data_IF_276118803812
#
_entry.id   IF_276118803812
#
_cell.length_a   1.000
_cell.length_b   1.000
_cell.length_c   1.000
_cell.angle_alpha   90.00
_cell.angle_beta   90.00
_cell.angle_gamma   90.00
#
_symmetry.space_group_name_H-M   'P 1'
#
loop_
_entity.id
_entity.type
_entity.pdbx_description
1 polymer ?
#
# COMPACT_ATOMS: atom_id res chain seq x y z
N UNK A 1 -6.29 1.11 15.75
CA UNK A 1 -6.99 -0.03 15.36
C UNK A 1 -7.04 -1.08 14.85
N UNK A 2 -6.53 -1.34 13.09
CA UNK A 2 -6.05 -2.78 12.34
C UNK A 2 -4.90 -3.33 13.31
N UNK A 3 -3.99 -2.16 13.66
CA UNK A 3 -2.63 -2.93 13.91
C UNK A 3 -2.94 -2.91 15.69
N UNK A 4 -4.07 -2.73 16.66
CA UNK A 4 -4.07 -3.03 18.26
C UNK A 4 -4.83 -4.56 17.98
N UNK A 5 -4.02 -4.62 19.26
CA UNK A 5 -4.03 -6.17 19.84
C UNK A 5 -5.76 -5.91 20.22
N UNK A 6 -6.28 -7.40 19.65
CA UNK A 6 -7.48 -7.99 20.37
C UNK A 6 -7.19 -7.55 21.93
N UNK A 7 -8.27 -7.77 22.52
CA UNK A 7 -8.33 -7.42 24.15
C UNK A 7 -7.40 -8.64 24.89
N UNK A 8 -6.59 -8.15 25.88
CA UNK A 8 -6.11 -9.33 26.73
C UNK A 8 -4.74 -10.04 25.49
N UNK A 9 -4.43 -9.54 24.42
CA UNK A 9 -3.61 -10.07 23.44
C UNK A 9 -2.15 -8.94 23.19
N UNK A 10 -0.97 -9.79 23.68
CA UNK A 10 0.11 -9.21 23.08
C UNK A 10 0.81 -8.86 21.97
N UNK A 11 1.00 -8.29 20.56
CA UNK A 11 1.78 -8.35 19.80
C UNK A 11 2.88 -8.85 19.99
N UNK A 12 3.27 -10.15 19.01
CA UNK A 12 4.47 -10.68 19.28
C UNK A 12 5.25 -10.78 18.19
N UNK A 13 4.54 -10.32 17.09
CA UNK A 13 5.41 -10.56 15.42
C UNK A 13 4.17 -9.73 14.85
N UNK A 14 5.16 -8.74 13.72
CA UNK A 14 4.41 -7.85 12.84
C UNK A 14 4.93 -7.76 11.44
N UNK A 15 4.68 -8.27 10.27
CA UNK A 15 5.61 -8.02 9.21
C UNK A 15 4.45 -7.12 8.62
N UNK A 16 4.99 -6.00 7.55
CA UNK A 16 4.56 -4.87 7.29
C UNK A 16 4.94 -4.81 5.89
N UNK A 17 4.55 -4.43 4.96
CA UNK A 17 4.99 -3.95 3.68
C UNK A 17 4.33 -2.42 3.38
N UNK A 18 5.12 -1.81 2.34
CA UNK A 18 4.69 -0.46 2.11
C UNK A 18 5.97 0.09 0.55
N UNK A 19 5.61 0.91 -0.30
CA UNK A 19 6.24 1.29 -1.93
C UNK A 19 6.87 2.40 -1.05
N UNK A 20 6.31 3.64 -0.46
CA UNK A 20 6.93 4.73 0.33
C UNK A 20 6.51 4.15 1.84
N UNK A 21 8.11 4.88 2.68
CA UNK A 21 7.96 4.69 4.00
C UNK A 21 8.14 6.38 4.48
N UNK A 22 7.23 6.48 5.47
CA UNK A 22 7.48 7.74 6.38
C UNK A 22 8.22 7.38 7.89
N UNK A 23 9.08 7.72 7.89
CA UNK A 23 9.80 7.28 9.06
C UNK A 23 8.83 7.73 10.61
N UNK A 24 8.25 8.96 10.78
CA UNK A 24 7.31 9.52 11.53
C UNK A 24 6.47 8.65 11.72
N UNK A 25 5.48 8.34 10.28
CA UNK A 25 4.52 7.47 10.61
C UNK A 25 4.63 5.76 10.65
N UNK A 26 5.45 5.64 10.52
CA UNK A 26 6.38 4.39 11.27
C UNK A 26 6.75 4.54 12.45
N UNK A 27 7.18 5.12 13.51
CA UNK A 27 7.30 6.13 14.81
C UNK A 27 5.32 5.93 15.40
N UNK A 28 4.93 6.27 14.29
CA UNK A 28 3.73 6.45 15.69
C UNK A 28 3.33 4.79 15.93
N UNK A 29 3.34 3.92 15.00
CA UNK A 29 3.01 2.66 15.53
C UNK A 29 3.07 2.19 16.51
N UNK A 30 4.61 2.19 17.04
CA UNK A 30 5.00 1.58 18.72
C UNK A 30 4.14 2.33 19.90
N UNK A 31 3.96 3.87 19.65
CA UNK A 31 3.57 5.10 20.58
C UNK A 31 2.10 4.57 20.27
N UNK A 32 1.18 4.43 19.38
CA UNK A 32 0.33 4.11 19.69
C UNK A 32 0.08 2.66 20.24
N UNK A 33 0.58 1.66 20.06
CA UNK A 33 0.76 0.33 20.85
C UNK A 33 0.67 0.20 22.46
N UNK A 34 1.96 1.20 22.40
CA UNK A 34 2.05 1.59 23.89
C UNK A 34 0.82 2.48 24.34
N UNK A 35 0.32 3.18 23.87
CA UNK A 35 -1.00 4.03 24.97
C UNK A 35 -1.97 2.70 24.94
N UNK A 36 -1.91 2.35 23.86
CA UNK A 36 -3.65 1.38 23.71
C UNK A 36 -3.47 0.28 25.21
N UNK A 37 -1.77 -0.43 25.56
CA UNK A 37 -1.57 -1.08 26.24
C UNK A 37 -1.66 -0.23 27.48
N UNK A 38 -1.20 1.24 27.60
CA UNK A 38 -1.65 2.23 29.03
C UNK A 38 -2.79 2.48 29.45
N UNK A 39 -3.69 2.73 28.64
CA UNK A 39 -5.10 2.78 28.89
C UNK A 39 -5.87 2.15 29.68
N UNK A 40 -5.19 0.41 29.72
CA UNK A 40 -5.71 -0.85 30.15
C UNK A 40 -5.59 -0.61 31.96
N UNK A 41 -4.35 0.13 32.44
CA UNK A 41 -3.99 0.96 33.46
C UNK A 41 -3.21 1.93 33.90
N UNK A 42 -3.22 2.25 35.46
CA UNK A 42 -3.24 3.90 36.08
C UNK A 42 -1.91 3.63 36.32
N UNK A 43 -0.92 4.16 34.92
CA UNK A 43 -0.05 4.42 34.06
C UNK A 43 0.34 6.29 34.12
N UNK A 44 1.41 6.22 35.45
CA UNK A 44 2.02 7.69 35.07
C UNK A 44 2.56 7.63 33.62
N UNK A 45 3.11 8.18 32.71
CA UNK A 45 3.58 8.26 31.40
C UNK A 45 5.02 8.72 31.82
N UNK A 46 6.46 8.24 31.54
CA UNK A 46 7.81 8.49 31.93
C UNK A 46 7.98 8.40 30.52
N UNK A 47 9.08 9.03 29.98
CA UNK A 47 9.21 9.38 28.58
C UNK A 47 10.55 8.11 28.88
N UNK A 48 10.67 7.39 29.78
CA UNK A 48 11.86 5.92 29.26
C UNK A 48 10.98 4.67 29.13
N UNK A 49 9.47 4.77 29.41
CA UNK A 49 8.75 4.03 29.44
C UNK A 49 8.33 3.94 27.84
N UNK A 50 8.14 5.29 27.14
CA UNK A 50 7.98 5.72 25.45
C UNK A 50 9.17 4.72 24.88
N UNK A 51 10.76 5.07 24.72
CA UNK A 51 11.74 5.11 24.50
C UNK A 51 11.92 3.25 24.44
N UNK A 52 11.81 2.61 25.78
CA UNK A 52 11.77 0.95 26.04
C UNK A 52 10.29 0.24 25.23
N UNK A 53 9.43 0.62 25.24
CA UNK A 53 8.10 0.42 24.00
C UNK A 53 8.55 0.58 22.86
N UNK A 54 9.36 1.41 21.91
CA UNK A 54 9.69 1.66 21.11
C UNK A 54 11.10 0.61 20.44
N UNK A 55 11.99 0.69 21.26
CA UNK A 55 12.72 -0.61 21.37
C UNK A 55 12.53 -1.86 20.89
N UNK A 56 11.62 -2.16 22.11
CA UNK A 56 10.88 -3.74 22.28
C UNK A 56 9.64 -3.94 21.05
N UNK A 57 9.21 -2.91 20.14
CA UNK A 57 8.50 -2.92 18.89
C UNK A 57 9.34 -2.79 18.24
N UNK A 58 10.42 -2.41 17.94
CA UNK A 58 11.77 -3.12 16.78
C UNK A 58 11.84 -4.13 16.04
N UNK A 59 12.07 -4.91 17.92
CA UNK A 59 11.95 -6.29 17.70
C UNK A 59 11.25 -7.00 17.05
N UNK A 60 10.67 -6.78 17.23
CA UNK A 60 8.82 -7.60 16.63
C UNK A 60 8.16 -7.39 15.41
N UNK A 61 8.44 -6.22 14.91
CA UNK A 61 8.23 -5.49 13.59
C UNK A 61 9.35 -5.39 12.30
N UNK A 62 8.82 -5.83 11.44
CA UNK A 62 9.95 -6.27 10.21
C UNK A 62 9.09 -5.37 9.29
N UNK A 63 9.68 -4.21 8.65
CA UNK A 63 9.28 -3.19 7.51
C UNK A 63 9.52 -3.82 5.98
N UNK A 64 8.95 -3.90 5.01
CA UNK A 64 9.85 -3.85 3.98
C UNK A 64 9.22 -2.60 2.65
N UNK A 65 10.20 -2.11 1.98
CA UNK A 65 9.44 -1.03 1.68
C UNK A 65 10.48 -1.09 -0.20
N UNK A 66 10.02 0.17 -0.85
CA UNK A 66 10.58 -0.21 -2.08
C UNK A 66 11.87 0.66 -1.71
N UNK A 67 13.06 0.45 -2.45
CA UNK A 67 14.37 1.01 -2.42
C UNK A 67 14.36 2.43 -2.81
N UNK A 68 14.79 3.12 -2.24
CA UNK A 68 15.08 4.60 -2.75
C UNK A 68 13.46 5.47 -2.25
N UNK A 69 12.86 4.72 -1.37
CA UNK A 69 11.23 5.40 -1.29
C UNK A 69 10.76 5.59 0.37
N UNK A 70 12.01 5.89 1.06
CA UNK A 70 12.45 6.07 2.27
C UNK A 70 11.93 7.65 2.22
N UNK A 71 11.07 8.03 3.14
CA UNK A 71 11.00 9.74 3.21
C UNK A 71 11.57 10.04 4.25
N UNK A 72 12.84 10.57 4.66
CA UNK A 72 13.84 11.11 6.06
C UNK A 72 13.59 12.91 6.13
N UNK A 73 12.76 12.77 7.39
CA UNK A 73 12.15 14.12 7.36
C UNK A 73 13.74 14.94 7.25
N UNK A 74 13.65 16.24 7.07
CA UNK A 74 14.33 17.61 7.20
C UNK A 74 15.15 17.36 8.42
N UNK A 75 13.92 17.50 9.87
CA UNK A 75 14.45 17.35 11.10
C UNK A 75 14.74 16.26 11.47
N UNK A 76 15.78 15.33 11.33
CA UNK A 76 15.65 14.11 11.87
C UNK A 76 16.22 14.05 13.39
N UNK A 77 15.20 13.04 14.19
CA UNK A 77 15.03 13.17 15.47
C UNK A 77 16.02 11.78 15.86
N UNK A 78 16.58 11.87 16.82
CA UNK A 78 17.52 10.25 17.01
C UNK A 78 16.55 8.91 17.53
N UNK A 79 15.56 9.23 17.87
CA UNK A 79 14.47 8.14 18.11
C UNK A 79 14.34 7.46 16.59
N UNK A 80 14.37 8.45 15.40
CA UNK A 80 14.06 7.72 14.50
C UNK A 80 15.10 6.21 14.04
N UNK A 81 16.81 6.55 14.73
CA UNK A 81 17.50 5.71 14.59
C UNK A 81 16.62 4.22 15.22
N UNK A 82 16.39 4.53 16.41
CA UNK A 82 16.12 3.37 16.66
C UNK A 82 14.62 2.23 15.48
N UNK A 83 14.13 2.86 14.76
CA UNK A 83 13.46 2.37 13.94
C UNK A 83 14.29 1.58 12.61
N UNK A 84 15.29 2.37 12.13
CA UNK A 84 16.09 2.18 10.89
C UNK A 84 16.81 0.10 11.28
N UNK A 85 16.83 -0.22 12.50
CA UNK A 85 16.66 -1.75 12.97
C UNK A 85 15.92 -2.63 12.23
N UNK A 86 14.45 -2.09 11.80
CA UNK A 86 13.39 -2.47 11.38
C UNK A 86 12.86 -2.69 10.24
N UNK A 87 13.35 -1.65 9.09
CA UNK A 87 13.12 -1.43 7.91
C UNK A 87 14.27 -2.20 6.76
N UNK A 88 13.56 -2.76 5.67
CA UNK A 88 14.30 -3.09 4.78
C UNK A 88 13.61 -3.07 3.46
N UNK A 89 15.15 -2.45 2.45
CA UNK A 89 14.83 -1.84 1.55
C UNK A 89 14.76 -3.55 0.35
N UNK A 90 13.37 -3.35 -0.48
CA UNK A 90 13.38 -4.49 -1.62
C UNK A 90 13.40 -3.67 -2.98
N UNK A 91 14.33 -4.54 -3.89
CA UNK A 91 14.36 -3.86 -4.93
C UNK A 91 13.80 -5.04 -5.93
N UNK A 92 12.67 -5.13 -6.36
CA UNK A 92 12.46 -6.08 -7.54
C UNK A 92 13.57 -6.03 -8.62
N UNK A 93 13.42 -7.49 -9.39
CA UNK A 93 14.55 -8.16 -10.30
C UNK A 93 14.36 -7.29 -11.08
N UNK A 94 12.75 -6.99 -11.84
CA UNK A 94 12.30 -6.77 -13.21
C UNK A 94 12.82 -5.09 -13.40
N UNK A 95 13.22 -4.41 -14.34
CA UNK A 95 13.93 -3.16 -14.59
C UNK A 95 12.39 -2.50 -14.37
N UNK A 96 11.89 -1.53 -14.27
CA UNK A 96 10.64 -0.20 -14.13
C UNK A 96 9.55 -1.20 -13.39
N UNK A 97 10.17 -2.18 -12.61
CA UNK A 97 8.97 -2.41 -11.93
C UNK A 97 8.80 -2.07 -10.52
N UNK A 98 8.23 -2.43 -9.63
CA UNK A 98 7.92 -1.45 -8.24
C UNK A 98 7.71 -2.89 -7.16
N UNK A 99 8.17 -2.45 -6.28
CA UNK A 99 7.87 -3.27 -5.07
C UNK A 99 6.44 -2.28 -4.48
N UNK A 100 5.07 -2.81 -4.53
CA UNK A 100 4.45 -1.48 -4.25
C UNK A 100 3.13 -2.19 -3.07
N UNK A 101 3.11 -3.94 -2.60
CA UNK A 101 2.24 -4.36 -1.97
C UNK A 101 2.14 -3.19 -0.39
N UNK A 102 1.17 -3.56 0.03
CA UNK A 102 0.25 -2.64 1.43
C UNK A 102 0.11 -3.86 2.03
N UNK A 103 0.77 -4.00 2.53
CA UNK A 103 -0.20 -5.26 3.60
C UNK A 103 0.78 -5.50 5.62
N UNK A 104 0.20 -5.90 5.77
CA UNK A 104 0.44 -6.12 7.43
C UNK A 104 0.34 -8.06 7.72
N UNK A 105 1.04 -8.66 8.23
CA UNK A 105 0.48 -9.77 9.32
C UNK A 105 0.90 -9.48 10.25
N UNK A 106 -0.30 -9.51 11.33
CA UNK A 106 0.31 -9.59 12.76
C UNK A 106 -0.11 -10.74 13.45
N UNK A 107 0.62 -10.87 14.80
CA UNK A 107 0.72 -12.34 15.30
C UNK A 107 0.59 -11.69 16.72
N UNK A 108 -0.65 -11.78 17.35
CA UNK A 108 -0.76 -11.76 18.63
C UNK A 108 -1.26 -13.02 19.57
N UNK A 109 -0.79 -12.86 20.61
CA UNK A 109 -0.69 -14.03 21.80
C UNK A 109 -1.00 -13.53 22.73
N UNK A 110 -2.11 -14.58 23.70
CA UNK A 110 -2.36 -14.65 25.37
C UNK A 110 -2.13 -15.98 25.75
N UNK A 111 -1.22 -15.98 26.71
CA UNK A 111 -0.85 -17.43 27.42
C UNK A 111 -0.75 -18.56 26.35
N UNK A 112 -2.01 -19.54 26.06
CA UNK A 112 -1.87 -20.92 25.13
C UNK A 112 -2.87 -20.39 23.85
N UNK A 113 -2.88 -18.88 23.85
CA UNK A 113 -3.63 -18.87 22.63
C UNK A 113 -2.81 -17.98 21.33
N UNK A 114 -3.22 -18.19 20.18
CA UNK A 114 -2.48 -17.37 19.41
C UNK A 114 -3.48 -17.10 18.28
N UNK A 115 -3.44 -15.75 17.64
CA UNK A 115 -4.39 -15.17 16.84
C UNK A 115 -3.59 -14.64 15.52
N UNK A 116 -3.80 -14.32 14.34
CA UNK A 116 -3.44 -13.64 13.21
C UNK A 116 -3.99 -12.74 12.65
N UNK A 117 -3.36 -11.59 12.47
CA UNK A 117 -4.56 -10.36 11.53
C UNK A 117 -3.88 -10.12 10.22
N UNK A 118 -4.38 -10.25 9.39
CA UNK A 118 -4.30 -10.11 7.82
C UNK A 118 -4.81 -8.60 7.54
N UNK A 119 -3.86 -7.27 7.24
CA UNK A 119 -4.30 -6.04 6.78
C UNK A 119 -4.02 -6.20 5.61
N UNK A 120 -5.03 -5.67 4.38
CA UNK A 120 -4.62 -5.16 3.35
C UNK A 120 -5.24 -3.83 2.95
N UNK A 121 -4.04 -2.82 2.85
CA UNK A 121 -4.38 -1.43 2.40
C UNK A 121 -3.94 -1.12 0.55
N UNK A 122 -4.95 0.05 0.75
CA UNK A 122 -4.55 0.90 -0.90
C UNK A 122 -3.45 1.84 -0.34
N UNK A 123 -3.25 2.44 1.08
CA UNK A 123 -2.29 3.36 1.10
C UNK A 123 -1.15 3.02 1.47
N UNK A 124 0.16 3.76 1.67
CA UNK A 124 1.46 3.62 1.62
C UNK A 124 1.39 4.06 3.48
N UNK A 125 2.34 3.30 4.02
CA UNK A 125 2.75 4.07 5.28
C UNK A 125 3.64 5.52 5.36
N UNK A 126 2.40 6.16 5.28
CA UNK A 126 2.71 8.11 5.16
C UNK A 126 1.39 8.65 5.55
N UNK A 127 2.07 10.12 6.30
CA UNK A 127 0.85 10.77 6.94
C UNK A 127 -0.08 11.87 5.55
N UNK A 128 -0.10 10.83 4.12
CA UNK A 128 -0.77 11.59 3.39
C UNK A 128 -2.14 11.29 3.73
N UNK A 129 -2.99 12.74 3.21
CA UNK A 129 -4.09 12.39 3.36
C UNK A 129 -5.21 12.43 2.08
N UNK A 130 -5.79 10.95 1.91
CA UNK A 130 -6.05 10.35 0.76
C UNK A 130 -7.37 9.65 1.04
N UNK A 131 -8.53 9.42 0.35
CA UNK A 131 -9.34 8.26 0.04
C UNK A 131 -8.74 7.18 -0.33
N UNK A 132 -9.05 6.64 0.79
CA UNK A 132 -8.34 4.80 0.86
C UNK A 132 -9.13 4.02 1.87
N UNK A 133 -9.22 2.65 1.52
CA UNK A 133 -9.85 1.44 1.79
C UNK A 133 -8.80 0.74 2.55
N UNK A 134 -9.45 0.04 3.11
CA UNK A 134 -8.50 -1.04 3.66
C UNK A 134 -9.34 -2.44 4.05
N UNK A 135 -9.01 -3.92 4.12
CA UNK A 135 -9.42 -5.02 4.33
C UNK A 135 -8.69 -5.38 5.66
N UNK A 136 -8.89 -6.17 6.38
CA UNK A 136 -8.65 -7.02 7.47
C UNK A 136 -9.17 -7.68 8.58
N UNK A 137 -9.08 -8.84 8.71
CA UNK A 137 -9.85 -10.18 9.42
C UNK A 137 -8.39 -10.81 10.45
N UNK A 138 -9.19 -11.04 11.17
CA UNK A 138 -7.94 -12.19 12.67
C UNK A 138 -8.72 -13.12 11.74
N UNK A 139 -7.70 -14.11 12.06
CA UNK A 139 -7.80 -15.51 11.69
C UNK A 139 -6.78 -16.53 13.18
N UNK A 140 -7.68 -17.62 13.35
CA UNK A 140 -7.49 -18.66 14.71
C UNK A 140 -6.29 -19.49 13.87
N UNK A 141 -5.47 -20.04 14.70
CA UNK A 141 -4.34 -21.00 14.38
C UNK A 141 -5.48 -22.28 13.83
N UNK A 142 -5.30 -23.54 13.53
CA UNK A 142 -5.46 -24.80 13.67
C UNK A 142 -4.78 -25.71 13.13
N UNK A 143 -5.26 -27.01 13.43
CA UNK A 143 -4.14 -28.10 13.40
C UNK A 143 -3.90 -28.07 11.71
N UNK A 144 -4.46 -27.81 11.20
CA UNK A 144 -4.39 -27.59 9.44
C UNK A 144 -4.10 -26.68 8.78
N UNK A 145 -3.52 -27.05 7.63
CA UNK A 145 -2.81 -26.18 6.81
C UNK A 145 -3.83 -25.38 5.99
N UNK A 146 -4.13 -24.39 5.94
CA UNK A 146 -4.99 -23.46 4.91
C UNK A 146 -4.35 -23.21 3.76
N UNK A 147 -4.88 -23.60 2.02
CA UNK A 147 -4.67 -22.73 1.34
C UNK A 147 -4.11 -21.25 1.06
N UNK A 148 -5.26 -20.59 0.97
CA UNK A 148 -4.45 -19.01 0.75
C UNK A 148 -4.02 -18.65 2.14
N UNK A 149 -3.83 -19.06 3.29
CA UNK A 149 -2.62 -18.57 4.46
C UNK A 149 -1.39 -18.96 4.00
N UNK A 150 -1.34 -20.23 3.21
CA UNK A 150 -0.01 -20.85 2.11
C UNK A 150 0.57 -19.40 1.27
N UNK A 151 -0.17 -18.99 0.96
CA UNK A 151 -0.18 -18.11 -0.42
C UNK A 151 0.27 -16.72 0.50
N UNK A 152 -0.17 -16.43 1.33
CA UNK A 152 0.21 -15.29 2.14
C UNK A 152 1.72 -15.17 2.58
N UNK A 153 2.16 -16.58 3.59
CA UNK A 153 3.17 -17.07 4.43
C UNK A 153 4.59 -17.30 2.80
N UNK A 154 4.11 -18.00 1.93
CA UNK A 154 5.29 -17.88 0.83
C UNK A 154 5.21 -16.42 0.10
N UNK A 155 4.24 -15.84 0.02
CA UNK A 155 4.71 -14.44 -0.48
C UNK A 155 5.18 -13.41 0.32
N UNK A 156 5.69 -13.33 2.00
CA UNK A 156 6.07 -12.88 2.71
C UNK A 156 7.47 -13.30 2.86
N UNK A 157 7.85 -15.01 2.89
CA UNK A 157 9.02 -15.85 3.06
C UNK A 157 9.86 -14.97 1.71
N UNK A 158 9.35 -14.65 0.17
CA UNK A 158 9.99 -14.09 -0.58
C UNK A 158 10.80 -13.23 -0.04
N UNK A 159 10.54 -12.57 0.53
CA UNK A 159 11.41 -10.78 0.94
C UNK A 159 11.95 -10.74 1.49
N UNK A 160 12.03 -11.82 2.98
CA UNK A 160 13.22 -12.71 3.50
C UNK A 160 14.32 -13.30 2.46
N UNK A 161 13.81 -13.58 1.63
CA UNK A 161 15.30 -14.61 0.90
C UNK A 161 16.62 -13.30 0.67
N UNK A 162 15.69 -12.05 0.43
CA UNK A 162 16.39 -11.08 -0.49
C UNK A 162 17.18 -10.52 1.00
N UNK A 163 16.85 -10.18 2.22
CA UNK A 163 16.68 -9.19 3.46
C UNK A 163 18.08 -9.92 4.09
N UNK A 164 18.28 -8.85 4.84
CA UNK A 164 19.32 -8.89 6.14
C UNK A 164 18.46 -9.93 7.07
N UNK A 165 16.89 -10.02 7.51
CA UNK A 165 16.41 -10.63 8.23
C UNK A 165 16.80 -11.98 8.16
N UNK A 166 16.55 -12.31 9.47
CA UNK A 166 16.20 -13.50 9.69
C UNK A 166 14.59 -14.13 9.79
N UNK A 167 14.58 -15.91 9.45
CA UNK A 167 13.25 -15.32 8.84
C UNK A 167 12.89 -16.54 10.16
N UNK A 168 11.65 -16.17 10.79
CA UNK A 168 11.22 -16.59 11.89
C UNK A 168 10.21 -18.03 11.32
N UNK A 169 11.21 -19.00 11.82
CA UNK A 169 10.57 -20.57 11.36
C UNK A 169 8.79 -20.62 11.94
N UNK A 170 8.71 -20.25 12.65
CA UNK A 170 7.96 -20.62 13.88
C UNK A 170 6.23 -19.62 13.55
N UNK A 171 7.05 -18.66 13.11
CA UNK A 171 5.39 -17.76 12.73
C UNK A 171 4.92 -18.07 11.26
N UNK A 172 6.07 -18.40 10.28
CA UNK A 172 5.29 -18.86 8.79
C UNK A 172 5.06 -20.16 9.12
N UNK A 173 5.53 -21.22 10.07
CA UNK A 173 4.88 -22.51 9.94
C UNK A 173 3.53 -22.05 10.66
N UNK A 174 2.92 -21.46 11.46
CA UNK A 174 1.93 -21.29 12.09
C UNK A 174 1.26 -20.24 10.78
N UNK A 175 1.62 -19.44 10.08
CA UNK A 175 0.97 -19.07 9.54
C UNK A 175 0.16 -19.86 8.31
N UNK A 176 1.07 -20.60 8.03
CA UNK A 176 0.43 -21.60 7.06
C UNK A 176 -1.09 -22.40 7.75
N UNK A 177 -1.14 -22.09 8.75
CA UNK A 177 -2.27 -23.27 9.10
C UNK A 177 -3.34 -22.08 9.69
N UNK A 178 -3.25 -20.67 9.83
CA UNK A 178 -4.25 -19.77 10.25
C UNK A 178 -5.63 -20.11 9.21
N UNK A 179 -6.52 -20.09 10.03
CA UNK A 179 -8.18 -20.23 8.91
C UNK A 179 -8.31 -18.21 9.19
N UNK A 180 -8.21 -17.80 8.64
CA UNK A 180 -9.08 -16.19 8.59
C UNK A 180 -10.62 -16.34 8.58
N UNK A 181 -11.22 -15.38 9.58
CA UNK A 181 -12.28 -15.17 9.60
C UNK A 181 -13.03 -14.13 8.90
N UNK A 182 -14.24 -14.70 8.02
CA UNK A 182 -14.55 -13.51 6.59
C UNK A 182 -14.92 -12.20 7.62
N UNK A 183 -15.12 -11.03 6.82
CA UNK A 183 -16.30 -9.54 7.56
C UNK A 183 -17.27 -10.69 7.49
N UNK A 184 -18.32 -9.79 7.81
CA UNK A 184 -19.97 -10.50 7.98
C UNK A 184 -20.78 -10.27 6.68
N UNK A 185 -21.45 -11.10 6.13
CA UNK A 185 -21.88 -11.13 4.64
C UNK A 185 -21.12 -11.05 3.55
N UNK A 186 -20.14 -11.55 3.57
CA UNK A 186 -18.88 -11.85 2.81
C UNK A 186 -18.91 -13.32 2.50
N UNK A 187 -18.49 -14.06 1.60
CA UNK A 187 -18.20 -15.54 1.18
C UNK A 187 -16.77 -15.66 0.25
N UNK A 188 -15.96 -16.60 0.51
CA UNK A 188 -15.50 -16.90 -0.82
C UNK A 188 -13.99 -15.96 -0.56
N UNK A 189 -13.24 -16.08 0.54
CA UNK A 189 -11.68 -15.23 0.85
C UNK A 189 -10.85 -16.26 -0.55
N UNK A 190 -9.94 -15.10 -1.16
CA UNK A 190 -9.42 -15.55 -2.03
C UNK A 190 -7.82 -14.45 -1.89
N UNK A 191 -6.60 -14.78 -2.10
CA UNK A 191 -5.30 -14.16 -2.21
C UNK A 191 -4.48 -14.26 -3.00
N UNK A 192 -4.45 -13.18 -3.75
CA UNK A 192 -3.70 -13.29 -5.02
C UNK A 192 -2.64 -12.40 -5.20
N UNK A 193 -1.32 -12.94 -4.80
CA UNK A 193 0.33 -12.38 -4.92
C UNK A 193 0.35 -12.00 -6.42
N UNK A 194 0.68 -11.05 -6.46
CA UNK A 194 1.01 -10.92 -7.85
C UNK A 194 2.78 -10.25 -7.94
N UNK A 195 3.34 -11.24 -8.52
CA UNK A 195 4.60 -11.03 -8.38
C UNK A 195 5.37 -12.32 -9.60
N UNK A 196 6.06 -12.12 -11.09
CA UNK A 196 7.05 -12.92 -11.74
C UNK A 196 8.33 -13.32 -11.33
N UNK A 197 8.61 -13.41 -10.24
CA UNK A 197 10.15 -13.48 -9.63
C UNK A 197 10.43 -15.16 -9.33
N UNK A 198 9.10 -15.38 -8.13
CA UNK A 198 8.59 -17.29 -8.17
C UNK A 198 8.12 -18.04 -8.94
N UNK A 199 9.18 -19.24 -9.56
CA UNK A 199 9.78 -20.17 -10.11
C UNK A 199 8.28 -21.47 -9.39
N UNK A 200 7.79 -20.74 -8.33
CA UNK A 200 6.84 -21.37 -7.51
C UNK A 200 5.13 -20.94 -8.06
N UNK A 201 5.08 -19.91 -8.58
CA UNK A 201 4.04 -19.56 -9.29
C UNK A 201 3.93 -19.71 -10.27
N UNK A 202 3.45 -20.81 -10.77
CA UNK A 202 2.76 -20.65 -12.70
C UNK A 202 2.12 -19.54 -12.69
N UNK A 203 2.54 -18.58 -13.40
CA UNK A 203 2.12 -17.67 -13.17
C UNK A 203 0.82 -16.70 -12.98
N UNK A 204 0.66 -15.63 -12.23
CA UNK A 204 -0.50 -14.68 -12.02
C UNK A 204 -1.43 -15.20 -12.27
N UNK A 205 -2.32 -15.73 -12.77
CA UNK A 205 -3.63 -15.55 -13.51
C UNK A 205 -4.60 -14.52 -13.29
N UNK A 206 -4.34 -13.09 -13.49
CA UNK A 206 -5.58 -12.04 -13.19
C UNK A 206 -6.79 -12.60 -13.23
N UNK A 207 -7.37 -12.73 -12.03
CA UNK A 207 -8.83 -12.80 -12.19
C UNK A 207 -9.71 -12.13 -12.95
N UNK A 208 -8.92 -10.85 -13.15
CA UNK A 208 -10.14 -9.68 -13.66
C UNK A 208 -9.91 -9.95 -15.31
N UNK A 209 -9.03 -10.67 -15.66
CA UNK A 209 -9.11 -11.07 -16.94
C UNK A 209 -9.49 -12.38 -17.63
N UNK A 210 -9.97 -13.20 -16.70
CA UNK A 210 -10.94 -14.02 -17.10
C UNK A 210 -12.52 -13.98 -16.84
N UNK A 211 -12.76 -13.55 -15.63
CA UNK A 211 -13.90 -13.37 -14.96
C UNK A 211 -15.10 -12.25 -16.32
N UNK A 212 -16.18 -12.55 -15.82
CA UNK A 212 -16.85 -11.76 -17.16
C UNK A 212 -18.47 -11.45 -16.18
N UNK A 213 -18.51 -10.29 -15.76
CA UNK A 213 -19.98 -9.48 -14.98
C UNK A 213 -20.46 -8.61 -15.89
N UNK A 214 -21.80 -9.05 -15.56
CA UNK A 214 -22.76 -7.93 -16.29
C UNK A 214 -22.70 -6.18 -15.83
N UNK A 215 -21.66 -6.00 -14.56
CA UNK A 215 -21.77 -4.40 -14.30
C UNK A 215 -20.10 -4.83 -13.53
N UNK A 216 -19.32 -3.35 -13.69
CA UNK A 216 -17.81 -3.50 -13.09
C UNK A 216 -17.84 -2.13 -12.59
N UNK A 217 -17.69 -1.92 -11.18
CA UNK A 217 -16.90 -0.81 -11.00
C UNK A 217 -15.35 -0.77 -10.38
N UNK A 218 -14.47 -0.31 -11.00
CA UNK A 218 -12.91 0.49 -10.55
C UNK A 218 -13.05 1.74 -9.92
N UNK A 219 -12.68 1.40 -8.94
CA UNK A 219 -12.35 2.77 -8.47
C UNK A 219 -10.51 2.46 -8.37
N UNK A 220 -9.56 3.63 -9.10
CA UNK A 220 -8.01 3.32 -9.35
C UNK A 220 -7.98 4.47 -9.41
N UNK A 221 -6.88 5.70 -8.09
CA UNK A 221 -6.35 6.71 -8.61
C UNK A 221 -5.16 6.78 -9.97
N UNK A 222 -4.41 5.60 -10.55
CA UNK A 222 -3.94 5.81 -12.03
C UNK A 222 -4.65 4.55 -12.42
N UNK A 223 -4.64 4.70 -14.07
CA UNK A 223 -5.18 4.07 -15.18
C UNK A 223 -4.51 4.23 -16.19
N UNK A 224 -4.83 2.64 -17.20
CA UNK A 224 -4.20 2.44 -18.57
C UNK A 224 -5.43 2.46 -19.73
N UNK A 225 -5.47 2.49 -20.71
CA UNK A 225 -6.12 2.42 -21.35
C UNK A 225 -6.25 1.17 -22.12
N UNK A 226 -5.06 0.33 -22.02
CA UNK A 226 -4.71 -1.14 -22.40
C UNK A 226 -5.47 -1.93 -20.87
N UNK A 227 -5.90 -1.31 -19.56
CA UNK A 227 -6.41 -2.48 -18.58
C UNK A 227 -7.91 -1.95 -18.68
N UNK A 228 -8.00 -0.35 -18.52
CA UNK A 228 -9.49 -0.07 -18.87
C UNK A 228 -10.04 -1.10 -20.14
N UNK A 229 -9.96 -0.91 -21.44
CA UNK A 229 -9.96 -1.76 -22.49
C UNK A 229 -10.54 -3.17 -21.86
N UNK A 230 -9.30 -3.99 -21.17
CA UNK A 230 -9.52 -5.48 -20.74
C UNK A 230 -10.89 -5.50 -19.97
N UNK A 231 -11.03 -4.44 -18.92
CA UNK A 231 -12.22 -4.56 -17.99
C UNK A 231 -13.41 -4.40 -18.60
N UNK A 232 -13.56 -3.03 -19.55
CA UNK A 232 -14.46 -2.91 -20.43
C UNK A 232 -15.22 -4.37 -21.39
N UNK A 233 -14.21 -5.01 -21.76
CA UNK A 233 -14.28 -5.95 -22.57
C UNK A 233 -15.28 -7.67 -21.74
N UNK A 234 -14.55 -7.55 -20.45
CA UNK A 234 -15.01 -8.39 -19.59
C UNK A 234 -16.60 -7.84 -18.60
N UNK A 235 -16.78 -6.60 -18.85
CA UNK A 235 -17.70 -6.47 -18.32
C UNK A 235 -18.86 -5.98 -19.19
N UNK A 236 -20.41 -6.19 -18.95
CA UNK A 236 -21.59 -5.12 -19.44
C UNK A 236 -21.67 -3.62 -19.22
N UNK A 237 -21.32 -3.46 -18.41
CA UNK A 237 -21.70 -2.30 -18.28
C UNK A 237 -20.04 -1.44 -17.08
N UNK A 238 -19.45 -0.57 -17.33
CA UNK A 238 -18.29 -0.53 -16.86
C UNK A 238 -18.31 1.12 -16.17
N UNK A 239 -18.44 1.49 -14.68
CA UNK A 239 -18.15 2.66 -14.13
C UNK A 239 -16.73 2.94 -13.16
N UNK A 240 -16.16 3.69 -13.85
CA UNK A 240 -14.64 4.07 -13.57
C UNK A 240 -14.59 5.65 -12.77
N UNK A 241 -14.38 5.56 -11.55
CA UNK A 241 -13.70 6.54 -10.60
C UNK A 241 -12.35 6.86 -10.68
N UNK A 242 -11.42 7.80 -11.21
CA UNK A 242 -10.15 7.99 -11.07
C UNK A 242 -10.03 9.48 -10.53
N UNK A 243 -8.94 9.95 -10.96
CA UNK A 243 -8.33 11.24 -10.31
C UNK A 243 -8.82 11.86 -11.68
N UNK A 244 -9.13 13.32 -11.72
CA UNK A 244 -9.36 13.89 -12.98
C UNK A 244 -7.94 13.88 -14.10
N UNK A 245 -7.10 14.53 -13.36
CA UNK A 245 -6.02 14.76 -14.02
C UNK A 245 -5.54 13.06 -14.76
N UNK A 246 -5.82 11.82 -14.42
CA UNK A 246 -5.60 10.67 -15.18
C UNK A 246 -7.04 10.46 -16.17
N UNK A 247 -8.05 10.58 -16.05
CA UNK A 247 -8.86 11.02 -17.15
C UNK A 247 -8.83 11.78 -18.29
N UNK A 248 -8.24 13.12 -17.93
CA UNK A 248 -7.82 14.33 -18.78
C UNK A 248 -6.98 14.09 -19.78
N UNK A 249 -6.00 12.46 -19.42
CA UNK A 249 -4.65 11.96 -20.61
C UNK A 249 -4.89 10.89 -21.16
N UNK A 250 -6.73 10.33 -21.16
CA UNK A 250 -6.62 9.76 -22.05
C UNK A 250 -8.05 10.20 -23.08
N UNK A 251 -7.45 9.71 -23.73
CA UNK A 251 -8.38 10.15 -25.55
C UNK A 251 -9.77 9.31 -25.09
N UNK A 252 -10.34 10.66 -25.30
CA UNK A 252 -12.48 10.37 -25.22
C UNK A 252 -12.74 9.54 -25.79
N UNK A 253 -11.91 8.74 -26.66
CA UNK A 253 -13.24 7.83 -27.66
C UNK A 253 -12.81 6.20 -27.19
N UNK A 254 -11.40 6.34 -26.20
CA UNK A 254 -11.27 5.40 -25.31
C UNK A 254 -12.45 4.73 -24.08
N UNK A 255 -12.93 5.96 -23.42
CA UNK A 255 -13.71 6.13 -22.49
C UNK A 255 -15.20 5.78 -22.69
N UNK A 256 -15.55 5.77 -24.04
CA UNK A 256 -16.74 5.89 -24.79
C UNK A 256 -17.71 5.24 -24.21
N UNK A 257 -18.71 5.09 -23.74
CA UNK A 257 -20.01 4.12 -22.71
C UNK A 257 -19.35 3.53 -21.91
N UNK A 258 -18.89 4.25 -20.82
CA UNK A 258 -18.83 4.42 -19.32
C UNK A 258 -18.87 4.96 -18.61
N UNK A 259 -19.25 4.90 -17.08
CA UNK A 259 -19.77 5.84 -16.24
C UNK A 259 -18.33 6.49 -15.24
N UNK A 260 -18.12 7.68 -16.22
CA UNK A 260 -16.73 8.10 -15.59
C UNK A 260 -17.25 9.28 -14.19
N UNK A 261 -16.30 8.88 -13.45
CA UNK A 261 -16.52 10.02 -12.10
C UNK A 261 -15.36 10.53 -11.81
N UNK A 262 -14.93 11.40 -11.13
CA UNK A 262 -13.64 12.09 -10.49
C UNK A 262 -14.22 12.26 -9.05
N UNK A 263 -12.97 12.77 -8.18
CA UNK A 263 -13.37 12.78 -6.74
C UNK A 263 -13.74 14.22 -7.02
N UNK A 264 -13.93 15.00 -6.27
CA UNK A 264 -14.66 16.45 -6.28
C UNK A 264 -13.37 17.37 -5.68
N UNK A 265 -12.94 18.27 -6.54
CA UNK A 265 -11.72 18.93 -6.01
C UNK A 265 -11.95 20.19 -4.65
N UNK A 266 -13.48 20.46 -4.41
CA UNK A 266 -13.70 20.98 -3.43
C UNK A 266 -13.88 20.12 -2.50
N UNK A 267 -13.88 19.25 -2.38
CA UNK A 267 -13.35 18.81 -0.76
C UNK A 267 -13.12 19.40 0.17
N UNK A 268 -12.54 20.19 1.44
CA UNK A 268 -11.46 20.19 1.86
C UNK A 268 -11.08 18.99 2.61
N UNK A 269 -10.49 19.18 3.37
CA UNK A 269 -9.49 18.20 4.54
C UNK A 269 -10.58 18.63 5.66
N UNK A 270 -11.30 17.73 6.10
CA UNK A 270 -11.65 17.91 7.49
C UNK A 270 -11.57 18.45 8.83
N UNK A 271 -10.00 18.34 8.67
CA UNK A 271 -9.14 18.91 9.75
C UNK A 271 -8.26 20.23 9.68
N UNK A 272 -8.90 20.41 8.38
CA UNK A 272 -7.96 22.19 8.17
C UNK A 272 -9.27 23.15 8.72
N UNK A 273 -10.71 22.87 9.30
CA UNK A 273 -11.35 23.41 10.31
C UNK A 273 -10.60 24.11 11.50
N UNK A 274 -9.46 23.89 11.61
CA UNK A 274 -9.33 23.95 13.10
C UNK A 274 -7.62 24.35 13.55
N UNK A 275 -7.12 24.95 12.11
CA UNK A 275 -5.43 25.75 12.23
C UNK A 275 -5.92 26.45 11.65
N UNK A 276 -5.57 28.06 11.94
CA UNK A 276 -5.20 28.91 11.80
C UNK A 276 -4.78 29.89 10.22
N UNK A 277 -5.60 30.67 9.92
CA UNK A 277 -5.31 32.13 8.85
C UNK A 277 -3.86 31.03 8.33
N UNK A 278 -4.10 31.35 6.68
CA UNK A 278 -3.90 31.39 5.99
C UNK A 278 -2.79 29.93 4.99
N UNK A 279 -3.36 29.31 5.33
CA UNK A 279 -2.89 27.96 4.43
C UNK A 279 -4.04 27.42 3.28
N UNK A 280 -3.72 27.48 2.14
CA UNK A 280 -4.71 26.81 0.78
C UNK A 280 -5.06 25.86 1.29
N UNK A 281 -6.53 25.39 1.43
CA UNK A 281 -7.02 24.02 1.88
C UNK A 281 -6.34 22.68 0.84
N UNK A 282 -5.97 22.12 1.43
CA UNK A 282 -5.18 20.56 0.47
C UNK A 282 -6.43 19.69 0.58
N UNK A 283 -6.38 19.61 -1.19
CA UNK A 283 -7.67 18.79 -1.71
C UNK A 283 -7.03 17.49 -1.23
N UNK A 284 -8.02 16.65 -0.68
CA UNK A 284 -7.91 15.16 -0.63
C UNK A 284 -7.87 14.59 -1.69
N UNK A 285 -7.23 13.38 -2.02
CA UNK A 285 -6.70 12.26 -3.00
C UNK A 285 -6.96 11.47 -3.23
N UNK A 286 -7.50 10.98 -4.17
CA UNK A 286 -8.01 9.86 -4.68
C UNK A 286 -7.14 8.30 -4.13
N UNK A 287 -6.65 7.36 -3.34
CA UNK A 287 -5.70 6.62 -3.50
C UNK A 287 -6.07 5.02 -3.24
N UNK A 288 -7.44 4.83 -2.71
CA UNK A 288 -8.12 3.75 -3.05
C UNK A 288 -8.35 2.80 -4.16
N UNK A 289 -7.89 1.35 -3.93
CA UNK A 289 -8.14 0.76 -5.11
C UNK A 289 -8.68 -0.63 -5.06
N UNK A 290 -9.83 -0.76 -5.94
CA UNK A 290 -11.26 -1.33 -5.84
C UNK A 290 -11.40 -1.74 -7.31
N UNK A 291 -12.05 -3.05 -7.51
CA UNK A 291 -12.58 -3.74 -8.29
C UNK A 291 -13.88 -4.08 -7.84
N UNK A 292 -15.13 -3.91 -7.99
CA UNK A 292 -16.48 -4.67 -7.78
C UNK A 292 -16.91 -4.98 -9.32
N UNK A 293 -16.86 -6.77 -9.06
CA UNK A 293 -17.48 -7.33 -10.54
C UNK A 293 -18.85 -7.64 -9.74
N UNK A 294 -20.07 -7.31 -10.26
CA UNK A 294 -21.68 -8.02 -10.74
C UNK A 294 -21.75 -8.73 -11.43
N UNK A 295 -22.41 -9.78 -11.09
CA UNK A 295 -23.15 -10.93 -12.16
C UNK A 295 -24.61 -10.78 -12.17
N UNK A 296 -25.38 -10.20 -11.14
CA UNK A 296 -26.81 -9.90 -11.11
C UNK A 296 -27.06 -10.89 -9.71
N UNK A 297 -26.42 -11.84 -9.25
CA UNK A 297 -26.41 -12.13 -8.16
C UNK A 297 -25.94 -12.36 -7.15
N UNK A 298 -24.40 -12.19 -7.33
CA UNK A 298 -23.40 -12.05 -6.30
C UNK A 298 -22.39 -11.07 -7.14
N UNK A 299 -21.71 -10.29 -6.01
CA UNK A 299 -20.55 -9.10 -6.16
C UNK A 299 -19.31 -9.70 -6.03
N UNK A 300 -18.32 -9.70 -6.45
CA UNK A 300 -16.85 -10.31 -6.10
C UNK A 300 -16.14 -8.50 -6.12
N UNK A 301 -15.64 -8.61 -4.97
CA UNK A 301 -14.89 -7.31 -4.15
C UNK A 301 -12.97 -7.92 -4.63
N UNK A 302 -12.14 -6.56 -5.29
CA UNK A 302 -10.84 -7.02 -5.37
C UNK A 302 -10.10 -5.98 -4.11
N UNK A 303 -9.97 -5.67 -3.37
CA UNK A 303 -9.18 -5.05 -2.53
C UNK A 303 -7.69 -5.42 -2.66
N UNK A 304 -7.12 -4.20 -2.90
CA UNK A 304 -5.47 -4.32 -2.16
C UNK A 304 -4.51 -3.09 -2.92
N UNK A 305 -3.25 -3.32 -3.47
CA UNK A 305 -2.39 -2.44 -3.67
C UNK A 305 -2.58 -2.14 -5.10
N UNK A 306 -2.96 -2.89 -6.45
CA UNK A 306 -2.58 -3.08 -7.56
C UNK A 306 -3.76 -1.94 -8.36
N UNK A 307 -3.20 -0.92 -9.12
CA UNK A 307 -3.98 0.20 -9.64
C UNK A 307 -4.52 -0.33 -10.91
N UNK A 308 -5.30 -0.01 -11.88
CA UNK A 308 -5.89 -0.52 -12.78
C UNK A 308 -5.07 -0.30 -14.06
N UNK A 309 -4.07 -0.54 -13.87
CA UNK A 309 -2.90 -0.07 -14.90
C UNK A 309 -2.03 -1.84 -15.39
N UNK A 310 -1.57 -1.89 -16.57
CA UNK A 310 -0.66 -2.85 -17.20
C UNK A 310 0.45 -3.26 -15.99
N UNK A 311 1.15 -2.04 -15.79
CA UNK A 311 2.41 -2.52 -14.81
C UNK A 311 1.71 -3.11 -13.17
N UNK A 312 0.82 -2.67 -12.82
CA UNK A 312 0.30 -3.25 -11.34
C UNK A 312 0.06 -5.01 -11.56
N UNK A 313 -0.53 -5.24 -12.42
CA UNK A 313 -0.98 -6.96 -13.45
C UNK A 313 0.56 -7.70 -13.73
N UNK A 314 1.22 -7.18 -14.91
CA UNK A 314 2.20 -7.50 -15.40
C UNK A 314 3.63 -7.37 -14.81
N UNK A 315 3.71 -6.68 -14.08
CA UNK A 315 5.25 -6.74 -13.44
C UNK A 315 5.59 -6.10 -12.31
N UNK A 316 4.75 -5.56 -11.61
CA UNK A 316 4.85 -4.83 -10.00
C UNK A 316 4.87 -6.38 -9.32
N UNK A 317 5.20 -5.85 -8.07
CA UNK A 317 5.29 -6.25 -7.20
C UNK A 317 4.14 -6.18 -5.95
N UNK A 318 2.69 -6.94 -6.17
CA UNK A 318 1.51 -5.88 -5.49
C UNK A 318 0.51 -7.45 -4.65
N UNK A 319 -0.28 -7.02 -4.01
CA UNK A 319 -1.21 -8.09 -3.58
C UNK A 319 -2.77 -7.32 -3.24
N UNK A 320 -3.44 -8.42 -4.17
CA UNK A 320 -5.04 -8.36 -3.82
C UNK A 320 -5.70 -9.26 -3.24
N UNK A 321 -7.19 -9.32 -2.14
CA UNK A 321 -7.55 -10.09 -1.71
C UNK A 321 -9.31 -10.48 -2.28
N UNK A 322 -9.88 -11.12 -2.65
CA UNK A 322 -11.50 -11.12 -2.88
C UNK A 322 -11.92 -11.64 -2.41
N UNK A 323 -13.02 -11.30 -1.77
CA UNK A 323 -13.99 -11.54 -1.12
C UNK A 323 -15.91 -11.71 -2.08
N UNK A 324 -16.25 -12.11 -1.63
CA UNK A 324 -17.51 -12.50 -2.63
C UNK A 324 -18.91 -11.76 -1.51
N UNK A 325 -19.85 -11.40 -2.30
CA UNK A 325 -21.02 -11.21 -1.19
C UNK A 325 -22.22 -11.47 -2.25
N UNK A 326 -23.41 -12.03 -2.13
CA UNK A 326 -24.94 -11.97 -2.13
C UNK A 326 -25.39 -11.25 -1.33
N UNK A 327 -24.89 -10.67 -0.38
CA UNK A 327 -26.04 -9.89 0.36
C UNK A 327 -26.28 -8.57 -0.29
N UNK A 328 -27.43 -7.94 -0.66
CA UNK A 328 -28.03 -6.84 -0.96
C UNK A 328 -27.17 -5.05 -0.52
N UNK A 329 -27.12 -4.91 -0.03
CA UNK A 329 -26.37 -3.91 0.87
C UNK A 329 -24.82 -3.76 0.59
N UNK A 330 -24.19 -4.97 0.53
CA UNK A 330 -22.67 -4.98 -0.40
C UNK A 330 -22.77 -5.18 -1.45
N UNK A 331 -23.54 -5.18 -2.13
CA UNK A 331 -23.71 -5.57 -3.73
C UNK A 331 -23.24 -4.58 -4.65
N UNK A 332 -22.46 -4.29 -5.40
CA UNK A 332 -22.17 -3.40 -6.82
C UNK A 332 -23.26 -2.31 -6.53
N UNK A 333 -24.42 -2.94 -6.80
CA UNK A 333 -25.62 -1.59 -6.90
C UNK A 333 -25.98 -0.92 -5.99
N UNK A 334 -25.76 -1.65 -4.72
CA UNK A 334 -25.89 -0.51 -3.50
C UNK A 334 -25.10 0.43 -3.09
N UNK A 335 -24.03 -0.26 -3.27
CA UNK A 335 -22.71 0.27 -3.02
C UNK A 335 -22.33 1.69 -3.86
N UNK A 336 -22.50 1.03 -5.04
CA UNK A 336 -22.73 2.29 -6.03
C UNK A 336 -23.78 3.87 -6.40
N UNK A 337 -24.83 2.95 -5.62
CA UNK A 337 -25.31 3.97 -5.07
C UNK A 337 -25.35 5.07 -3.69
N UNK A 338 -24.48 4.22 -3.09
CA UNK A 338 -24.38 4.78 -1.75
C UNK A 338 -23.35 6.40 -1.79
N UNK A 339 -22.27 5.50 -2.88
CA UNK A 339 -21.17 6.60 -3.17
C UNK A 339 -21.47 7.60 -4.02
N UNK A 340 -22.40 7.55 -4.78
CA UNK A 340 -22.39 8.73 -6.36
C UNK A 340 -23.78 9.28 -5.88
N UNK A 341 -24.73 8.68 -4.94
CA UNK A 341 -25.92 9.37 -4.36
C UNK A 341 -26.05 10.13 -3.06
N UNK A 342 -25.92 9.21 -1.93
CA UNK A 342 -25.71 9.84 -1.19
C UNK A 342 -24.48 10.66 -0.83
N UNK A 343 -23.53 10.36 -1.17
CA UNK A 343 -22.22 11.42 -1.07
C UNK A 343 -22.40 12.27 -2.10
N UNK A 344 -23.06 12.84 -3.02
CA UNK A 344 -22.74 13.52 -4.05
C UNK A 344 -21.69 14.66 -4.19
N UNK A 345 -21.37 15.10 -2.76
CA UNK A 345 -20.02 15.58 -2.28
C UNK A 345 -18.77 15.25 -2.62
N UNK A 346 -18.78 14.11 -2.98
CA UNK A 346 -17.15 12.94 -2.93
C UNK A 346 -16.47 13.07 -4.34
N UNK A 347 -17.43 12.75 -5.26
CA UNK A 347 -17.64 12.12 -6.25
C UNK A 347 -18.66 12.95 -7.26
N UNK A 348 -18.04 13.38 -8.42
CA UNK A 348 -18.48 13.90 -9.49
C UNK A 348 -18.87 13.90 -10.58
N UNK A 349 -19.65 13.84 -11.53
CA UNK A 349 -19.57 13.05 -13.19
C UNK A 349 -18.88 13.52 -13.64
N UNK A 350 -17.50 13.00 -14.53
CA UNK A 350 -16.99 13.53 -15.51
C UNK A 350 -17.21 13.23 -16.72
N UNK A 351 -16.83 14.52 -17.33
CA UNK A 351 -17.14 14.87 -18.91
C UNK A 351 -15.97 14.69 -19.66
N UNK A 352 -15.66 13.43 -20.55
CA UNK A 352 -14.38 12.99 -21.11
C UNK A 352 -14.87 14.50 -22.39
N UNK A 353 -13.34 15.16 -22.83
CA UNK A 353 -13.17 16.04 -23.41
C UNK A 353 -12.98 17.82 -23.84
N UNK A 354 -12.21 17.52 -22.35
CA UNK A 354 -11.49 18.92 -22.46
C UNK A 354 -9.70 18.82 -22.98
N UNK A 355 -9.28 19.60 -23.74
CA UNK A 355 -8.30 19.47 -23.99
C UNK A 355 -6.57 18.96 -23.25
N UNK A 356 -6.26 18.01 -24.12
CA UNK A 356 -4.97 17.37 -23.53
C UNK A 356 -3.78 17.98 -23.36
N UNK A 357 -3.51 18.99 -22.71
CA UNK A 357 -1.77 19.17 -22.40
C UNK A 357 -1.39 18.01 -21.71
N UNK A 358 -0.23 17.67 -22.78
CA UNK A 358 0.97 16.57 -21.68
C UNK A 358 1.48 17.06 -21.07
N UNK A 359 1.71 16.88 -19.32
CA UNK A 359 2.13 17.29 -18.36
C UNK A 359 3.87 16.79 -18.71
N UNK A 360 4.76 17.89 -18.74
CA UNK A 360 6.15 17.91 -18.40
C UNK A 360 6.09 16.98 -17.25
N UNK A 361 5.36 17.37 -16.08
CA UNK A 361 5.69 16.61 -14.87
C UNK A 361 5.89 14.99 -14.95
N UNK A 362 5.23 14.31 -16.19
CA UNK A 362 4.83 12.82 -16.39
C UNK A 362 6.42 12.80 -16.54
N UNK A 363 6.86 13.31 -18.09
CA UNK A 363 8.14 12.90 -18.59
C UNK A 363 9.32 12.83 -17.44
N UNK A 364 9.09 14.08 -16.82
CA UNK A 364 10.20 13.93 -15.38
C UNK A 364 10.06 12.98 -14.67
N UNK A 365 8.81 12.79 -13.87
CA UNK A 365 8.32 11.44 -13.48
C UNK A 365 8.98 10.27 -13.92
N UNK A 366 9.09 10.02 -14.82
CA UNK A 366 9.37 8.14 -15.38
C UNK A 366 11.21 8.52 -15.59
N UNK A 367 11.57 9.91 -16.01
CA UNK A 367 12.85 9.82 -15.94
C UNK A 367 13.94 10.12 -14.54
N UNK A 368 12.98 10.77 -13.22
CA UNK A 368 13.43 10.00 -11.98
C UNK A 368 12.91 8.99 -11.28
N UNK A 369 12.09 8.36 -12.07
CA UNK A 369 12.03 6.53 -11.85
C UNK A 369 13.69 6.05 -11.99
N UNK A 370 13.49 6.06 -13.51
CA UNK A 370 14.89 5.11 -14.30
C UNK A 370 16.14 5.66 -13.24
N UNK A 371 16.25 6.93 -12.91
CA UNK A 371 17.54 7.53 -12.50
C UNK A 371 17.61 6.93 -10.77
N UNK A 372 16.59 6.69 -9.99
CA UNK A 372 16.53 6.48 -8.69
C UNK A 372 16.79 5.09 -8.96
N UNK A 373 16.17 3.68 -9.98
CA UNK A 373 16.68 2.46 -9.80
C UNK A 373 18.27 2.52 -10.40
N UNK A 374 18.72 3.26 -11.22
CA UNK A 374 19.90 2.94 -11.60
C UNK A 374 21.28 3.05 -10.37
N UNK A 375 20.79 4.19 -9.67
CA UNK A 375 21.53 4.56 -8.60
C UNK A 375 21.46 4.00 -7.43
N UNK A 376 20.24 2.90 -7.47
CA UNK A 376 20.25 2.51 -6.03
C UNK A 376 20.47 1.44 -6.28
N UNK A 377 21.22 0.45 -7.26
CA UNK A 377 21.93 -0.96 -7.78
C UNK A 377 23.40 -0.26 -7.50
N UNK A 378 23.80 0.92 -8.01
CA UNK A 378 25.29 0.78 -7.74
C UNK A 378 25.63 0.79 -6.45
N UNK A 379 27.29 0.00 -6.28
CA UNK A 379 28.18 -0.06 -4.79
C UNK A 379 28.91 1.20 -5.05
N UNK A 380 28.17 2.03 -3.90
CA UNK A 380 29.27 3.26 -3.42
C UNK A 380 30.58 2.87 -2.84
N UNK A 381 31.68 3.65 -3.01
CA UNK A 381 32.65 3.78 -2.49
C UNK A 381 32.56 5.16 -1.83
N UNK A 382 32.51 5.83 -0.23
CA UNK A 382 33.10 6.97 0.15
C UNK A 382 34.05 6.97 0.94
N UNK A 383 34.74 8.41 1.06
CA UNK A 383 35.35 8.35 2.22
C UNK A 383 35.17 9.67 2.79
N UNK A 384 34.62 9.71 4.14
CA UNK A 384 34.53 10.35 5.07
C UNK A 384 35.94 11.47 5.30
N UNK A 385 35.81 12.76 5.36
CA UNK A 385 36.81 13.61 5.47
C UNK A 385 36.01 14.64 6.52
N UNK A 386 36.85 14.93 7.74
CA UNK A 386 36.62 16.08 8.76
C UNK A 386 36.87 17.54 8.40
N UNK A 387 35.56 18.23 8.50
CA UNK A 387 35.83 19.75 8.15
C UNK A 387 37.15 20.25 9.44
N UNK A 388 38.26 20.60 8.65
CA UNK A 388 38.91 21.52 9.45
C UNK A 388 38.93 22.72 10.30
N UNK A 389 37.67 23.24 9.68
CA UNK A 389 37.31 24.86 10.43
C UNK A 389 35.68 24.61 11.70
N UNK A 390 35.28 23.86 11.03
CA UNK A 390 34.33 23.08 11.77
C UNK A 390 33.83 21.38 12.26
N UNK A 391 32.67 21.19 13.25
CA UNK A 391 32.32 19.88 13.26
C UNK A 391 31.75 18.63 12.61
N UNK A 392 31.69 19.63 11.14
CA UNK A 392 30.72 18.66 10.17
C UNK A 392 32.00 17.93 9.52
N UNK A 393 31.54 16.48 9.15
CA UNK A 393 32.52 15.69 8.02
C UNK A 393 31.85 15.77 6.74
N UNK A 394 32.07 15.57 5.60
CA UNK A 394 32.08 15.64 4.26
C UNK A 394 32.01 14.55 3.51
N UNK A 395 31.08 13.70 2.87
CA UNK A 395 31.13 12.34 2.31
C UNK A 395 31.20 12.83 0.75
N UNK A 396 32.49 11.97 0.51
CA UNK A 396 32.58 11.80 -1.13
C UNK A 396 32.29 10.75 -1.45
N UNK A 397 31.30 10.32 -2.19
CA UNK A 397 31.14 9.60 -3.40
C UNK A 397 31.68 9.32 -4.39
N UNK A 398 31.95 8.34 -4.86
CA UNK A 398 32.61 7.69 -6.15
C UNK A 398 30.97 7.06 -6.65
N UNK A 399 30.43 8.00 -7.73
CA UNK A 399 29.10 7.38 -8.41
C UNK A 399 29.49 7.85 -9.79
N UNK A 400 29.40 6.37 -10.49
CA UNK A 400 29.02 6.44 -12.12
C UNK A 400 28.15 7.06 -12.45
N UNK A 401 28.36 8.45 -13.36
CA UNK A 401 27.08 8.83 -13.88
C UNK A 401 26.65 8.52 -15.37
N UNK A 402 27.85 8.02 -16.01
CA UNK A 402 28.05 7.93 -17.19
C UNK A 402 26.58 7.37 -18.20
N UNK A 403 25.54 6.87 -17.47
CA UNK A 403 24.29 6.20 -17.94
C UNK A 403 22.98 7.74 -17.74
N UNK A 404 23.53 8.47 -17.21
CA UNK A 404 22.50 10.02 -17.09
C UNK A 404 23.28 11.02 -18.20
N UNK A 405 21.43 11.14 -18.54
CA UNK A 405 21.81 11.95 -19.91
C UNK A 405 21.52 13.61 -19.15
N UNK A 406 22.29 14.44 -20.08
CA UNK A 406 22.52 15.38 -19.16
C UNK A 406 21.36 16.43 -18.50
N UNK A 407 20.46 15.93 -18.50
CA UNK A 407 19.80 17.32 -18.40
C UNK A 407 18.88 17.30 -17.04
N UNK A 408 19.90 16.73 -16.01
CA UNK A 408 19.94 16.10 -14.70
C UNK A 408 20.61 17.08 -14.16
N UNK A 409 20.05 18.64 -13.25
CA UNK A 409 21.04 19.50 -12.55
C UNK A 409 21.25 18.76 -11.57
N UNK A 410 20.25 18.61 -10.95
CA UNK A 410 20.71 18.17 -9.24
C UNK A 410 20.04 16.90 -8.71
N UNK A 411 20.94 16.13 -8.08
CA UNK A 411 20.85 14.59 -7.32
C UNK A 411 21.18 15.20 -5.92
N UNK A 412 20.00 15.39 -4.87
CA UNK A 412 20.31 15.16 -3.67
C UNK A 412 20.31 13.92 -2.78
N UNK A 413 21.36 13.61 -2.21
CA UNK A 413 21.37 12.18 -1.57
C UNK A 413 20.91 12.30 -0.23
#
# INVERSE_FOLDING_TARGET
EPISPPDGFELTKAIGTTYTLDLYALLAIPVALFYAKSMEGDFQLNRYDVLDAIRQSTEKVDIFCQRGKIKVPSNYNNLLAFMEGCIEEVQPPIVDSSFHPKIWVLRFDRENETTYRLVVLSRNLTFDRSWDISYFCDGKLTDTRNKESKKVSAYLQYFYKTSSRKIDNQFFSDLEKVEFELPNGFSDFEIFPIEKFSSTTNGFDNPLDTAKYKRMLVISPFIDVATINKLKKNSGRLTLISRKEELDQIDPGNLRGMDLYCMNPLIPDGEDFFDTEGIEPRSQNLHAKIFIGDDGETSDWFIGSANATAPAFDRNVELMVKVNTSEKYKRLRRIKWELLKQQETLFQPYLAGSEIEESEEESVSRKVRVLTYMLTRQTYKGKIEKNQFNENYTLNLNVDLSAIEEDVLNVNV
#
